data_IF_363516601872
#
_entry.id   IF_363516601872
#
_cell.length_a   1.000
_cell.length_b   1.000
_cell.length_c   1.000
_cell.angle_alpha   90.00
_cell.angle_beta   90.00
_cell.angle_gamma   90.00
#
_symmetry.space_group_name_H-M   'P 1'
#
loop_
_entity.id
_entity.type
_entity.pdbx_description
1 polymer ?
#
# COMPACT_ATOMS: atom_id res chain seq x y z
N UNK A 1 -18.26 -14.43 7.39
CA UNK A 1 -16.88 -14.96 8.23
C UNK A 1 -15.88 -13.44 6.86
N UNK A 2 -15.78 -11.87 8.19
CA UNK A 2 -15.08 -11.16 7.26
C UNK A 2 -13.91 -11.57 7.60
N UNK A 3 -13.28 -11.91 5.99
CA UNK A 3 -12.06 -11.67 6.28
C UNK A 3 -11.02 -10.40 6.12
N UNK A 4 -10.72 -10.22 7.52
CA UNK A 4 -9.78 -8.85 7.92
C UNK A 4 -8.67 -8.71 7.05
N UNK A 5 -8.34 -7.88 6.40
CA UNK A 5 -6.95 -8.05 5.83
C UNK A 5 -5.84 -8.00 7.02
N UNK A 6 -4.72 -9.10 6.28
CA UNK A 6 -3.67 -9.39 7.30
C UNK A 6 -2.77 -8.04 7.37
N UNK A 7 -2.88 -7.22 6.71
CA UNK A 7 -2.22 -6.28 6.94
C UNK A 7 -2.95 -4.96 7.12
N UNK A 8 -2.66 -4.10 8.24
CA UNK A 8 -3.04 -3.18 8.67
C UNK A 8 -1.83 -2.24 8.35
N UNK A 9 -2.66 -0.57 8.17
CA UNK A 9 -1.75 0.67 7.78
C UNK A 9 -0.83 1.11 9.02
N UNK A 10 0.69 1.39 8.34
CA UNK A 10 1.37 2.27 9.21
C UNK A 10 1.02 3.85 9.55
N UNK A 11 1.65 4.01 10.17
CA UNK A 11 1.33 5.64 10.80
C UNK A 11 2.36 6.67 9.27
N UNK A 12 3.08 6.24 8.68
CA UNK A 12 3.33 6.75 7.56
C UNK A 12 2.77 6.67 6.14
N UNK A 13 2.00 5.22 6.15
CA UNK A 13 0.95 4.82 5.05
C UNK A 13 -0.29 5.95 5.49
N UNK A 14 -0.79 6.04 6.45
CA UNK A 14 -1.68 7.23 6.98
C UNK A 14 -2.03 8.55 6.64
N UNK A 15 -0.22 8.74 7.03
CA UNK A 15 0.00 10.14 7.04
C UNK A 15 0.18 10.39 5.30
N UNK A 16 0.61 9.61 4.46
CA UNK A 16 0.44 9.93 3.26
C UNK A 16 -0.62 9.72 2.60
N UNK A 17 -1.40 8.68 3.05
CA UNK A 17 -3.22 8.83 2.58
C UNK A 17 -3.59 10.29 2.41
N UNK A 18 -3.01 11.14 3.43
CA UNK A 18 -3.70 12.82 3.63
C UNK A 18 -3.31 13.38 2.72
N UNK A 19 -2.27 13.41 1.96
CA UNK A 19 -2.08 13.74 0.69
C UNK A 19 -2.93 13.47 -1.00
N UNK A 20 -3.53 12.24 -0.62
CA UNK A 20 -3.89 11.46 -1.81
C UNK A 20 -5.33 11.35 -1.20
N UNK A 21 -6.30 12.44 -1.40
CA UNK A 21 -7.64 12.08 -1.41
C UNK A 21 -8.01 11.42 -2.57
N UNK A 22 -9.07 10.27 -2.59
CA UNK A 22 -9.50 8.75 -3.74
C UNK A 22 -8.36 8.88 -4.17
N UNK A 23 -6.97 8.80 -3.42
CA UNK A 23 -5.84 7.91 -4.35
C UNK A 23 -5.54 6.24 -3.81
N UNK A 24 -4.08 5.93 -3.82
CA UNK A 24 -4.14 4.56 -3.38
C UNK A 24 -2.34 5.26 -2.61
N UNK A 25 -2.52 4.49 -1.82
CA UNK A 25 -1.59 4.22 -1.18
C UNK A 25 -0.34 2.68 -1.29
N UNK A 26 0.63 2.58 -1.33
CA UNK A 26 1.12 1.45 -2.09
C UNK A 26 2.15 0.67 -0.84
N UNK A 27 2.16 -0.29 -0.25
CA UNK A 27 3.48 -0.95 0.32
C UNK A 27 4.40 -1.23 -0.49
N UNK A 28 5.86 -1.11 -0.20
CA UNK A 28 6.53 -1.60 -1.16
C UNK A 28 7.28 -2.77 0.21
N UNK A 29 7.89 -4.09 -0.57
CA UNK A 29 8.91 -4.79 -0.06
C UNK A 29 10.24 -4.05 -0.49
N UNK A 30 10.73 -3.25 0.30
CA UNK A 30 12.36 -2.56 0.32
C UNK A 30 12.07 -0.82 0.07
N UNK A 31 12.82 -0.25 0.36
CA UNK A 31 13.28 0.94 0.61
C UNK A 31 13.35 1.33 -1.15
N UNK A 32 12.58 2.38 -1.67
CA UNK A 32 12.72 3.14 -2.60
C UNK A 32 13.39 4.52 -2.44
N UNK A 33 13.82 5.25 -3.13
CA UNK A 33 13.83 6.87 -3.29
C UNK A 33 12.62 7.10 -4.28
N UNK A 34 12.56 8.36 -4.21
CA UNK A 34 11.03 8.98 -5.19
C UNK A 34 11.51 9.11 -6.38
N UNK A 35 12.87 9.40 -6.52
CA UNK A 35 13.64 9.10 -8.10
C UNK A 35 14.07 8.09 -8.76
N UNK A 36 13.65 7.12 -8.41
CA UNK A 36 13.37 5.27 -8.38
C UNK A 36 12.15 4.49 -9.15
N UNK A 37 12.16 4.03 -9.79
CA UNK A 37 11.18 3.53 -10.89
C UNK A 37 11.10 2.19 -9.47
N UNK A 38 9.70 2.02 -8.85
CA UNK A 38 9.48 0.93 -8.09
C UNK A 38 9.20 -0.09 -9.21
N UNK A 39 9.44 -1.19 -9.75
CA UNK A 39 8.96 -2.54 -10.01
C UNK A 39 7.32 -2.81 -9.40
N UNK A 40 7.09 -3.02 -10.24
CA UNK A 40 5.58 -3.92 -10.05
C UNK A 40 5.90 -4.92 -9.19
N UNK A 41 6.86 -5.85 -9.16
CA UNK A 41 7.02 -7.19 -8.43
C UNK A 41 7.68 -6.51 -6.75
N UNK A 42 8.04 -6.07 -6.59
CA UNK A 42 7.79 -4.84 -4.99
C UNK A 42 7.19 -4.50 -4.47
N UNK A 43 5.72 -3.90 -4.87
CA UNK A 43 4.62 -3.64 -4.53
C UNK A 43 3.56 -4.79 -3.88
N UNK A 44 3.75 -4.82 -2.34
CA UNK A 44 2.81 -6.02 -1.53
C UNK A 44 1.59 -5.72 -1.92
N UNK A 45 1.16 -4.34 -2.26
CA UNK A 45 -0.52 -4.37 -1.87
C UNK A 45 -0.54 -2.73 -2.01
N UNK A 46 -2.02 -2.70 -2.15
CA UNK A 46 -1.92 -0.61 -1.92
C UNK A 46 -3.57 -0.84 -0.78
N UNK A 47 -3.49 0.22 -0.51
CA UNK A 47 -5.15 0.64 0.26
C UNK A 47 -5.59 1.81 -0.55
N UNK A 48 -6.66 1.29 -0.72
CA UNK A 48 -7.75 2.65 -1.24
C UNK A 48 -7.93 3.63 -0.41
N UNK A 49 -7.61 4.93 -0.91
CA UNK A 49 -7.94 6.36 0.54
C UNK A 49 -9.13 7.31 -0.22
N UNK A 50 -10.21 7.35 1.22
CA UNK A 50 -11.05 8.12 0.57
C UNK A 50 -10.94 9.59 0.56
N UNK A 51 -12.03 9.92 0.10
CA UNK A 51 -12.25 11.88 -0.23
C UNK A 51 -11.51 12.46 1.08
N UNK A 52 -11.66 11.75 2.45
CA UNK A 52 -11.27 12.49 3.10
C UNK A 52 -9.32 12.20 3.53
N UNK A 53 -8.40 11.68 2.30
CA UNK A 53 -7.56 11.10 2.74
C UNK A 53 -7.18 9.94 4.17
N UNK A 54 -8.09 9.38 4.12
CA UNK A 54 -8.25 8.08 4.88
C UNK A 54 -8.04 7.01 4.36
N UNK A 55 -6.87 6.05 4.89
CA UNK A 55 -7.72 4.55 4.18
C UNK A 55 -8.41 3.92 4.49
N UNK A 56 -8.97 3.17 3.89
CA UNK A 56 -9.83 2.26 4.35
C UNK A 56 -9.10 1.17 4.25
N UNK A 57 -10.23 0.04 5.44
CA UNK A 57 -9.24 -1.00 6.07
C UNK A 57 -8.86 -2.29 5.21
N UNK A 58 -9.59 -2.10 3.56
CA UNK A 58 -9.57 -2.79 2.76
C UNK A 58 -7.87 -2.71 2.00
N UNK A 59 -6.93 -3.63 2.54
CA UNK A 59 -6.05 -3.49 1.82
C UNK A 59 -6.19 -4.75 0.87
N UNK A 60 -5.59 -4.67 -0.61
CA UNK A 60 -5.18 -4.96 -2.29
C UNK A 60 -4.31 -5.04 -2.39
N UNK A 61 -3.65 -6.88 -2.27
CA UNK A 61 -3.01 -7.64 -2.23
C UNK A 61 -2.18 -7.38 -3.77
N UNK A 62 -1.20 -7.53 -3.98
CA UNK A 62 -1.00 -7.14 -6.05
C UNK A 62 -0.48 -8.77 -6.23
N UNK A 63 -1.27 -9.19 -7.14
CA UNK A 63 -0.86 -10.79 -8.02
C UNK A 63 0.33 -10.43 -8.64
N UNK A 64 0.86 -10.19 -8.62
CA UNK A 64 2.02 -10.01 -9.57
C UNK A 64 3.46 -9.63 -8.00
N UNK A 65 3.31 -9.71 -6.71
CA UNK A 65 4.11 -9.43 -5.67
C UNK A 65 5.06 -10.86 -5.63
N UNK A 66 6.22 -11.05 -6.50
CA UNK A 66 6.89 -12.30 -5.74
C UNK A 66 7.59 -12.01 -4.81
N UNK A 67 7.03 -12.52 -3.70
CA UNK A 67 8.15 -12.48 -2.41
C UNK A 67 9.08 -13.56 -2.52
N UNK A 68 10.36 -12.44 -2.39
CA UNK A 68 11.76 -12.66 -3.17
C UNK A 68 12.26 -13.25 -1.33
N UNK A 69 12.14 -14.78 -1.22
CA UNK A 69 12.95 -15.07 0.07
C UNK A 69 14.75 -15.06 0.11
N UNK A 70 15.29 -14.52 0.39
CA UNK A 70 16.28 -13.97 0.25
C UNK A 70 16.92 -15.50 1.30
#
# INVERSE_FOLDING_TARGET
>A
MHSTSQFEPTTQERLEAKSLPHGWVYRLDGIYDEKTEVPSSAIIGAWEVDEKGEIIEKFILNPQYIFKSK
#
